data_IF_795263665277
#
_entry.id   IF_795263665277
#
_cell.length_a   1.000
_cell.length_b   1.000
_cell.length_c   1.000
_cell.angle_alpha   90.00
_cell.angle_beta   90.00
_cell.angle_gamma   90.00
#
_symmetry.space_group_name_H-M   'P 1'
#
loop_
_entity.id
_entity.type
_entity.pdbx_description
1 polymer ?
#
# COMPACT_ATOMS: atom_id res chain seq x y z
N UNK A 1 -0.02 -12.26 13.52
CA UNK A 1 -0.37 -13.16 13.81
C UNK A 1 -1.37 -14.24 13.05
N UNK A 2 -1.98 -13.95 11.55
CA UNK A 2 -2.78 -14.44 10.71
C UNK A 2 -2.09 -14.86 10.01
N UNK A 3 -0.79 -13.80 9.21
CA UNK A 3 -0.21 -14.80 8.05
C UNK A 3 0.68 -15.35 8.90
N UNK A 4 1.18 -15.54 9.77
CA UNK A 4 2.17 -17.23 10.65
C UNK A 4 1.24 -18.42 10.99
N UNK A 5 -0.01 -18.07 11.14
CA UNK A 5 -1.29 -19.14 11.08
C UNK A 5 -1.22 -19.56 10.08
N UNK A 6 -1.59 -18.91 9.39
CA UNK A 6 -1.48 -19.42 7.69
C UNK A 6 -0.62 -20.57 7.15
N UNK A 7 0.58 -19.97 7.27
CA UNK A 7 1.95 -20.74 6.74
C UNK A 7 2.15 -22.00 7.92
N UNK A 8 2.22 -21.97 9.28
CA UNK A 8 1.89 -23.28 10.07
C UNK A 8 0.25 -23.98 9.37
N UNK A 9 -0.32 -23.84 9.09
CA UNK A 9 -1.75 -24.40 8.74
C UNK A 9 -1.26 -24.93 7.06
N UNK A 10 -0.85 -24.18 6.29
CA UNK A 10 0.22 -24.30 5.04
C UNK A 10 0.77 -25.87 5.03
N UNK A 11 1.23 -25.90 6.11
CA UNK A 11 2.22 -27.21 6.43
C UNK A 11 1.97 -28.41 6.85
N UNK A 12 0.76 -28.36 7.70
CA UNK A 12 0.24 -28.99 8.27
C UNK A 12 -0.95 -29.97 7.43
N UNK A 13 -1.15 -30.96 7.54
CA UNK A 13 -1.74 -31.96 6.73
C UNK A 13 -3.16 -32.20 6.86
N UNK A 14 -3.66 -32.11 8.19
CA UNK A 14 -4.76 -32.27 9.02
C UNK A 14 -5.77 -31.03 9.12
N UNK A 15 -5.77 -30.33 8.94
CA UNK A 15 -6.31 -28.88 9.03
C UNK A 15 -6.85 -28.59 7.42
N UNK A 16 -8.01 -29.97 6.56
CA UNK A 16 -8.30 -28.81 5.30
C UNK A 16 -9.29 -27.83 5.56
N UNK A 17 -10.14 -28.06 6.43
CA UNK A 17 -10.84 -26.97 6.60
C UNK A 17 -10.69 -25.64 7.09
N UNK A 18 -9.22 -25.54 7.55
CA UNK A 18 -8.82 -24.50 7.94
C UNK A 18 -7.95 -24.06 6.34
N UNK A 19 -7.19 -24.67 6.00
CA UNK A 19 -6.82 -24.31 4.64
C UNK A 19 -7.96 -24.17 3.39
N UNK A 20 -9.03 -24.25 3.61
CA UNK A 20 -9.57 -23.54 2.35
C UNK A 20 -10.15 -22.63 2.62
N UNK A 21 -10.50 -22.53 3.99
CA UNK A 21 -10.56 -20.93 4.85
C UNK A 21 -9.65 -20.19 4.79
N UNK A 22 -8.19 -20.05 4.80
CA UNK A 22 -7.14 -19.58 4.66
C UNK A 22 -7.25 -18.62 2.84
N UNK A 23 -7.25 -20.40 2.18
CA UNK A 23 -7.51 -19.67 0.25
C UNK A 23 -8.14 -18.63 -0.04
N UNK A 24 -9.19 -18.84 0.72
CA UNK A 24 -10.64 -17.62 0.81
C UNK A 24 -10.22 -16.90 1.20
N UNK A 25 -9.73 -16.78 2.29
CA UNK A 25 -9.01 -15.39 2.96
C UNK A 25 -7.82 -14.48 1.89
N UNK A 26 -7.09 -15.30 1.51
CA UNK A 26 -6.48 -14.74 0.63
C UNK A 26 -7.02 -14.01 -1.12
N UNK A 27 -7.87 -14.76 -1.22
CA UNK A 27 -8.81 -14.80 -2.35
C UNK A 27 -9.61 -13.32 -2.43
N UNK A 28 -10.11 -13.38 -0.99
CA UNK A 28 -10.91 -12.03 -0.75
C UNK A 28 -10.05 -10.86 -0.09
N UNK A 29 -8.83 -10.83 0.37
CA UNK A 29 -7.68 -9.86 0.39
C UNK A 29 -6.82 -9.57 -0.61
N UNK A 30 -6.86 -10.06 -1.87
CA UNK A 30 -6.32 -10.01 -3.20
C UNK A 30 -7.61 -9.08 -3.67
N UNK A 31 -8.65 -9.32 -3.85
CA UNK A 31 -9.77 -8.76 -4.58
C UNK A 31 -10.20 -7.71 -4.00
N UNK A 32 -10.28 -7.85 -2.69
CA UNK A 32 -10.50 -6.27 -1.98
C UNK A 32 -9.55 -4.95 -2.43
N UNK A 33 -8.08 -5.84 -1.95
CA UNK A 33 -6.92 -4.61 -2.45
C UNK A 33 -7.03 -3.58 -4.18
N UNK A 34 -7.44 -5.32 -5.32
CA UNK A 34 -7.63 -4.84 -6.67
C UNK A 34 -8.61 -3.67 -6.86
N UNK A 35 -10.05 -4.21 -5.70
CA UNK A 35 -11.35 -3.10 -6.04
C UNK A 35 -10.87 -1.78 -5.36
N UNK A 36 -10.20 -1.54 -4.57
CA UNK A 36 -9.84 -0.43 -3.86
C UNK A 36 -9.38 0.38 -4.82
N UNK A 37 -8.16 0.29 -5.82
CA UNK A 37 -7.35 0.50 -7.27
C UNK A 37 -8.18 0.71 -8.47
N UNK A 38 -9.27 -0.05 -8.50
CA UNK A 38 -10.23 -0.06 -9.48
C UNK A 38 -11.05 1.03 -9.26
N UNK A 39 -11.79 1.50 -7.98
CA UNK A 39 -12.11 2.29 -8.50
C UNK A 39 -11.83 4.15 -8.62
N UNK A 40 -10.48 3.74 -8.84
CA UNK A 40 -9.73 4.69 -9.16
C UNK A 40 -9.76 4.57 -10.93
N UNK A 41 -9.24 3.09 -11.35
CA UNK A 41 -9.05 2.93 -12.32
C UNK A 41 -10.35 3.01 -13.39
N UNK A 42 -11.25 2.83 -12.86
CA UNK A 42 -12.27 3.23 -13.58
C UNK A 42 -13.52 4.86 -13.16
N UNK A 43 -12.41 5.44 -13.21
CA UNK A 43 -12.87 7.47 -12.82
C UNK A 43 -12.46 7.42 -14.30
N UNK A 44 -13.92 7.39 -15.00
CA UNK A 44 -14.22 8.01 -16.37
C UNK A 44 -14.09 9.89 -15.99
N UNK A 45 -12.77 10.45 -16.49
CA UNK A 45 -12.24 11.76 -16.46
C UNK A 45 -10.81 11.84 -15.81
N UNK A 46 -10.48 11.21 -15.90
CA UNK A 46 -9.26 11.67 -15.10
C UNK A 46 -7.59 10.98 -16.18
N UNK A 47 -6.49 11.37 -16.22
CA UNK A 47 -5.73 10.74 -16.84
C UNK A 47 -4.76 10.16 -16.47
N UNK A 48 -4.46 10.46 -15.42
CA UNK A 48 -3.60 9.82 -14.66
C UNK A 48 -3.95 8.39 -13.90
N UNK A 49 -5.34 8.04 -13.69
CA UNK A 49 -6.26 6.74 -13.58
C UNK A 49 -6.52 5.53 -14.05
N UNK A 50 -6.16 6.15 -16.17
CA UNK A 50 -6.16 4.90 -16.84
C UNK A 50 -5.99 3.68 -16.56
N UNK A 51 -6.89 2.83 -16.80
CA UNK A 51 -6.69 1.44 -16.40
C UNK A 51 -6.37 0.36 -15.52
N UNK A 52 -5.36 -0.55 -15.52
CA UNK A 52 -5.50 -2.02 -14.17
C UNK A 52 -4.28 -1.45 -13.49
N UNK A 53 -3.53 -0.19 -13.78
CA UNK A 53 -2.16 0.19 -13.24
C UNK A 53 -2.42 0.36 -11.76
N UNK A 54 -3.71 1.01 -11.46
CA UNK A 54 -4.27 1.52 -10.03
C UNK A 54 -4.16 0.53 -9.55
N UNK A 55 -5.20 -0.72 -9.43
CA UNK A 55 -4.86 -1.99 -9.28
C UNK A 55 -3.85 -2.89 -9.02
N UNK A 56 -3.09 -2.90 -9.30
CA UNK A 56 -1.46 -3.53 -9.29
C UNK A 56 -0.88 -2.22 -8.41
N UNK A 57 -0.97 -1.14 -8.44
CA UNK A 57 -0.50 -0.50 -7.27
C UNK A 57 -1.07 -0.17 -6.25
N UNK A 58 -2.36 -0.61 -5.80
CA UNK A 58 -2.67 -0.64 -4.12
C UNK A 58 -2.49 -1.76 -4.13
N UNK A 59 -3.08 -3.04 -4.59
CA UNK A 59 -2.35 -4.39 -4.26
C UNK A 59 -1.14 -4.61 -3.64
N UNK A 60 0.09 -3.91 -4.43
CA UNK A 60 1.50 -3.91 -4.05
C UNK A 60 1.67 -3.41 -3.18
N UNK A 61 1.02 -2.47 -2.96
CA UNK A 61 1.14 -1.09 -1.66
C UNK A 61 0.56 -1.75 -0.61
N UNK A 62 -0.66 -2.43 -0.71
CA UNK A 62 -0.98 -3.28 0.50
C UNK A 62 -0.23 -4.66 1.22
N UNK A 63 0.53 -5.20 0.19
CA UNK A 63 1.44 -6.21 0.80
C UNK A 63 2.40 -5.65 1.03
N UNK A 64 3.07 -4.97 0.30
CA UNK A 64 4.59 -4.19 1.20
C UNK A 64 4.26 -2.93 2.45
N UNK A 65 2.66 -2.81 2.65
CA UNK A 65 3.11 -1.96 3.63
C UNK A 65 2.27 -2.93 4.84
N UNK A 66 1.75 -4.04 4.49
CA UNK A 66 1.03 -5.56 5.76
C UNK A 66 2.09 -5.73 5.67
N UNK A 67 3.43 -6.31 5.34
CA UNK A 67 4.47 -7.29 5.91
C UNK A 67 5.52 -6.33 6.47
N UNK A 68 5.50 -4.99 6.34
CA UNK A 68 5.92 -4.02 6.89
C UNK A 68 5.85 -3.56 8.88
N UNK A 69 3.64 -3.66 8.43
CA UNK A 69 3.57 -3.38 10.12
C UNK A 69 3.67 -4.92 10.53
N UNK A 70 3.89 -5.81 9.67
CA UNK A 70 3.96 -7.40 10.64
C UNK A 70 5.80 -7.00 11.46
N UNK A 71 6.64 -7.12 10.27
CA UNK A 71 7.64 -6.62 10.86
C UNK A 71 8.15 -5.74 12.12
N UNK A 72 6.97 -4.89 12.34
CA UNK A 72 7.30 -3.91 13.23
C UNK A 72 6.86 -4.77 14.45
N UNK A 73 5.51 -4.99 14.24
CA UNK A 73 4.51 -5.89 15.79
C UNK A 73 5.28 -7.12 16.32
N UNK A 74 6.08 -7.79 15.35
CA UNK A 74 6.61 -9.42 15.87
C UNK A 74 7.81 -9.01 16.08
N UNK A 75 7.95 -10.37 16.97
CA UNK A 75 9.30 -11.00 18.23
C UNK A 75 10.38 -11.13 16.60
N UNK A 76 11.77 -10.63 16.92
CA UNK A 76 12.71 -10.82 16.72
C UNK A 76 12.91 -12.18 15.69
N UNK A 77 12.47 -13.42 16.30
CA UNK A 77 12.79 -14.78 15.59
C UNK A 77 12.03 -14.94 14.36
N UNK A 78 10.14 -14.30 14.36
CA UNK A 78 9.32 -13.70 13.39
C UNK A 78 9.80 -13.05 12.60
N UNK A 79 10.91 -11.51 12.67
CA UNK A 79 11.12 -10.36 11.58
C UNK A 79 12.34 -11.44 10.82
N UNK A 80 13.38 -11.99 11.53
CA UNK A 80 14.09 -12.63 10.74
C UNK A 80 13.71 -13.63 9.42
N UNK A 81 12.58 -14.40 9.71
CA UNK A 81 11.77 -15.31 8.97
C UNK A 81 11.17 -14.08 8.04
N UNK A 82 11.05 -13.36 8.21
CA UNK A 82 9.99 -12.55 7.12
C UNK A 82 10.65 -11.84 6.08
N UNK A 83 12.01 -10.70 6.39
CA UNK A 83 13.36 -9.69 5.75
C UNK A 83 13.19 -10.55 3.83
N UNK A 84 13.39 -11.76 4.08
CA UNK A 84 13.29 -12.53 2.44
C UNK A 84 12.30 -11.96 1.48
N UNK A 85 11.16 -12.20 2.36
CA UNK A 85 9.95 -11.36 1.95
C UNK A 85 9.60 -10.37 1.69
N UNK A 86 9.97 -9.49 2.73
CA UNK A 86 9.54 -8.43 3.04
C UNK A 86 10.29 -7.31 1.81
N UNK A 87 12.17 -7.59 1.22
CA UNK A 87 13.08 -6.98 0.49
C UNK A 87 11.99 -7.60 -0.72
N UNK A 88 11.53 -8.71 -1.63
CA UNK A 88 11.06 -9.23 -2.36
C UNK A 88 9.55 -8.15 -2.70
N UNK A 89 9.09 -7.96 -2.01
CA UNK A 89 7.80 -6.82 -2.07
C UNK A 89 7.91 -5.59 -2.25
N UNK A 90 8.93 -5.35 -1.34
CA UNK A 90 9.28 -3.89 -1.22
C UNK A 90 10.26 -3.57 -2.92
N UNK A 91 11.08 -4.40 -3.03
CA UNK A 91 11.70 -4.17 -4.62
C UNK A 91 10.39 -4.56 -5.52
N UNK A 92 9.73 -5.44 -5.70
CA UNK A 92 8.65 -5.21 -6.79
C UNK A 92 7.88 -4.33 -6.82
N UNK A 93 7.27 -3.51 -5.87
CA UNK A 93 6.61 -2.07 -5.92
C UNK A 93 7.68 -0.74 -6.46
N UNK A 94 9.21 -1.14 -5.76
CA UNK A 94 9.46 0.17 -6.07
C UNK A 94 10.10 -0.44 -7.67
N UNK A 95 9.93 -1.41 -8.17
CA UNK A 95 10.43 -1.50 -9.95
C UNK A 95 8.82 -1.06 -10.39
N UNK A 96 7.74 -1.40 -9.77
CA UNK A 96 6.32 -0.95 -10.34
C UNK A 96 6.48 0.55 -10.64
N UNK A 97 6.99 0.74 -9.44
CA UNK A 97 6.96 3.02 -9.41
C UNK A 97 8.27 3.33 -10.14
N UNK A 98 8.91 2.74 -10.59
CA UNK A 98 10.08 3.47 -11.70
C UNK A 98 9.23 3.12 -12.71
N UNK A 99 8.65 1.84 -13.35
CA UNK A 99 8.27 1.88 -14.46
C UNK A 99 7.47 2.70 -15.03
N UNK A 100 6.59 3.00 -13.94
CA UNK A 100 6.06 3.64 -13.68
C UNK A 100 5.96 5.41 -14.20
N UNK A 101 7.28 5.77 -13.42
CA UNK A 101 7.92 7.10 -13.13
C UNK A 101 8.27 7.07 -14.77
N UNK A 102 8.89 5.98 -15.64
CA UNK A 102 9.46 5.94 -16.66
C UNK A 102 8.56 6.34 -17.86
N UNK A 103 7.42 5.67 -17.91
CA UNK A 103 6.29 5.68 -18.59
C UNK A 103 5.59 7.10 -18.38
N UNK A 104 5.47 7.98 -17.35
CA UNK A 104 5.03 8.83 -16.98
C UNK A 104 5.90 10.28 -17.26
N UNK A 105 7.23 9.97 -17.76
CA UNK A 105 8.47 11.40 -18.60
C UNK A 105 8.38 10.41 -19.52
N UNK A 106 7.92 9.44 -20.47
CA UNK A 106 7.73 9.90 -21.71
C UNK A 106 6.47 9.33 -22.57
N UNK A 107 5.40 9.70 -21.91
CA UNK A 107 4.09 10.08 -21.99
C UNK A 107 3.81 11.33 -22.63
N UNK A 108 3.31 11.22 -23.83
CA UNK A 108 2.90 12.35 -24.73
C UNK A 108 1.38 13.02 -24.31
N UNK A 109 0.46 12.25 -23.29
CA UNK A 109 -0.87 12.26 -23.08
C UNK A 109 -0.97 13.39 -22.17
N UNK A 110 -1.80 14.69 -22.99
CA UNK A 110 -1.69 15.72 -22.35
C UNK A 110 -2.44 15.98 -20.90
N UNK A 111 -2.23 16.99 -20.15
CA UNK A 111 -2.20 16.98 -18.67
C UNK A 111 -1.91 15.90 -17.68
N UNK A 112 -0.98 14.72 -18.29
CA UNK A 112 -0.40 14.00 -17.66
C UNK A 112 0.03 14.76 -16.10
N UNK A 113 -0.19 13.85 -15.46
CA UNK A 113 1.11 14.54 -13.71
C UNK A 113 1.76 13.77 -13.67
N UNK A 114 3.31 14.12 -13.08
CA UNK A 114 3.85 12.55 -12.15
C UNK A 114 3.57 12.33 -11.43
N UNK A 115 2.74 11.29 -10.89
CA UNK A 115 2.02 10.82 -9.35
C UNK A 115 2.95 10.04 -8.84
N UNK A 116 3.99 9.74 -9.67
CA UNK A 116 5.35 8.88 -8.86
C UNK A 116 6.59 10.11 -7.99
N UNK A 117 6.66 10.41 -6.50
CA UNK A 117 7.65 10.75 -6.22
C UNK A 117 8.67 10.44 -6.16
N UNK A 118 10.04 10.92 -6.11
CA UNK A 118 11.25 10.83 -5.87
C UNK A 118 11.81 10.49 -4.26
N UNK A 119 10.89 11.07 -3.09
CA UNK A 119 10.98 10.84 -1.77
C UNK A 119 10.30 9.66 -1.35
N UNK A 120 9.57 9.15 -2.15
CA UNK A 120 9.07 7.62 -1.63
C UNK A 120 9.83 6.89 -2.64
N UNK A 121 10.21 6.65 -3.47
CA UNK A 121 11.37 5.92 -4.71
C UNK A 121 12.81 5.95 -3.33
N UNK A 122 12.68 6.82 -2.83
CA UNK A 122 13.94 7.16 -1.86
C UNK A 122 14.14 6.27 -0.58
N UNK A 123 13.13 6.19 -0.30
CA UNK A 123 12.69 5.78 1.40
C UNK A 123 12.36 4.14 0.86
N UNK A 124 11.80 3.97 -0.35
CA UNK A 124 11.66 2.43 -0.43
C UNK A 124 12.99 1.84 -0.55
N UNK A 125 13.77 2.49 -1.37
CA UNK A 125 15.34 2.39 -1.97
C UNK A 125 16.17 1.56 -0.67
N UNK A 126 16.18 2.74 0.14
CA UNK A 126 17.00 3.03 1.65
C UNK A 126 16.69 1.51 2.57
N UNK A 127 15.16 1.49 2.89
CA UNK A 127 14.97 0.44 3.33
C UNK A 127 15.12 -0.83 2.56
N UNK A 128 15.36 -1.27 1.60
CA UNK A 128 15.70 -2.19 0.71
C UNK A 128 17.20 -2.37 2.10
N UNK A 129 18.12 -1.51 1.29
CA UNK A 129 19.45 -1.90 1.86
C UNK A 129 19.54 -1.72 3.66
N UNK A 130 18.87 -0.98 4.04
CA UNK A 130 19.06 -1.23 5.66
C UNK A 130 18.09 -2.05 6.11
N UNK A 131 17.70 -2.83 5.52
CA UNK A 131 17.02 -4.10 6.20
C UNK A 131 17.76 -4.99 7.33
N UNK A 132 19.16 -5.59 6.60
CA UNK A 132 19.44 -6.08 6.96
C UNK A 132 20.02 -6.21 8.51
N UNK A 133 20.75 -4.66 8.49
CA UNK A 133 20.97 -3.98 9.51
C UNK A 133 20.07 -3.35 10.83
N UNK A 134 18.80 -2.53 9.92
CA UNK A 134 17.82 -1.66 11.14
C UNK A 134 16.53 -1.90 10.38
N UNK A 135 15.99 -3.04 10.76
CA UNK A 135 14.85 -3.45 10.49
C UNK A 135 13.74 -2.90 10.98
N UNK A 136 13.42 -2.54 12.13
CA UNK A 136 12.72 -1.36 11.87
C UNK A 136 12.21 -0.57 11.42
N UNK A 137 13.68 0.71 11.04
CA UNK A 137 13.76 1.78 10.86
C UNK A 137 13.15 1.45 9.50
N UNK A 138 14.03 0.73 8.34
CA UNK A 138 13.49 -0.08 7.41
C UNK A 138 11.81 -0.14 7.07
N UNK A 139 10.92 -0.68 8.06
CA UNK A 139 9.80 -0.71 8.24
C UNK A 139 9.17 0.41 8.06
N UNK A 140 9.74 1.12 9.15
CA UNK A 140 9.16 2.86 8.99
C UNK A 140 9.49 3.37 7.81
N UNK A 141 10.48 3.24 6.85
CA UNK A 141 10.39 3.60 5.73
C UNK A 141 9.68 3.21 4.65
N UNK A 142 9.25 2.07 5.00
CA UNK A 142 8.44 1.03 3.54
C UNK A 142 7.22 2.32 4.28
N UNK A 143 6.55 2.39 5.40
CA UNK A 143 5.45 2.59 5.73
C UNK A 143 5.27 4.15 5.57
N UNK A 144 6.21 5.15 5.68
CA UNK A 144 5.79 6.64 4.91
C UNK A 144 6.28 6.50 3.71
N UNK A 145 7.32 5.84 3.02
CA UNK A 145 7.43 5.72 1.44
C UNK A 145 6.08 5.20 0.45
N UNK A 146 5.12 4.18 1.50
CA UNK A 146 4.10 3.90 0.94
C UNK A 146 3.06 4.86 0.62
N UNK A 147 2.62 5.31 2.15
CA UNK A 147 1.75 6.88 2.64
C UNK A 147 1.82 7.59 1.81
N UNK A 148 3.03 8.35 1.28
CA UNK A 148 3.39 9.00 0.74
C UNK A 148 3.33 8.83 -1.19
N UNK A 149 3.60 7.42 -1.35
CA UNK A 149 2.78 7.61 -2.88
C UNK A 149 1.86 7.36 -3.36
N UNK A 150 1.00 6.92 -2.05
CA UNK A 150 -0.26 6.72 -1.96
C UNK A 150 -0.64 7.98 -1.89
N UNK A 151 -0.55 8.93 -1.42
CA UNK A 151 -0.91 10.69 -0.77
C UNK A 151 -0.80 10.99 -2.49
N UNK A 152 0.32 11.15 -2.89
CA UNK A 152 0.83 11.56 -4.28
C UNK A 152 0.06 11.06 -5.26
N UNK A 153 -0.24 9.83 -5.31
CA UNK A 153 -1.12 9.11 -6.34
C UNK A 153 -2.66 9.46 -6.22
N UNK A 154 -3.38 10.01 -5.19
CA UNK A 154 -4.89 10.14 -5.04
C UNK A 154 -4.84 11.68 -5.38
N UNK A 155 -3.90 12.06 -4.59
CA UNK A 155 -3.84 13.48 -4.54
C UNK A 155 -3.34 14.42 -6.28
N UNK A 156 -2.27 14.03 -6.58
CA UNK A 156 -1.91 14.52 -7.93
C UNK A 156 -2.59 13.91 -9.03
N UNK A 157 -3.17 12.54 -9.07
CA UNK A 157 -3.87 12.28 -9.83
C UNK A 157 -5.16 12.83 -10.04
N UNK A 158 -5.90 13.54 -9.32
CA UNK A 158 -7.34 14.57 -9.18
C UNK A 158 -7.08 15.78 -9.43
N UNK A 159 -5.79 16.16 -10.22
CA UNK A 159 -5.58 17.51 -10.35
C UNK A 159 -6.45 18.33 -11.48
N UNK A 160 -6.35 17.41 -12.62
CA UNK A 160 -6.61 17.62 -13.98
C UNK A 160 -7.98 16.75 -14.12
N UNK A 161 -9.49 17.45 -14.72
CA UNK A 161 -10.62 16.67 -14.78
C UNK A 161 -10.59 17.09 -16.28
N UNK A 162 -11.02 15.71 -17.04
CA UNK A 162 -11.22 15.38 -18.55
C UNK A 162 -12.72 15.51 -18.19
N UNK A 163 -13.17 15.97 -19.54
CA UNK A 163 -14.69 15.83 -20.15
C UNK A 163 -15.72 16.18 -19.68
N UNK A 164 -17.08 16.11 -19.55
CA UNK A 164 -18.31 17.60 -19.47
C UNK A 164 -17.98 17.85 -17.69
N UNK A 165 -17.04 16.67 -16.81
CA UNK A 165 -17.09 17.21 -15.54
C UNK A 165 -16.37 18.37 -15.67
N UNK A 166 -15.64 18.77 -16.26
CA UNK A 166 -15.22 20.79 -16.21
C UNK A 166 -15.71 22.01 -15.76
N UNK A 167 -17.05 21.71 -16.25
CA UNK A 167 -18.11 22.25 -16.21
C UNK A 167 -18.54 22.59 -15.03
N UNK A 168 -18.68 21.96 -13.93
CA UNK A 168 -18.68 21.33 -12.52
C UNK A 168 -17.62 21.35 -11.91
N UNK A 169 -16.62 21.40 -11.91
CA UNK A 169 -15.10 21.07 -11.29
C UNK A 169 -14.06 22.30 -11.72
N UNK A 170 -14.64 22.36 -12.59
CA UNK A 170 -13.16 23.68 -13.12
C UNK A 170 -12.28 22.49 -14.20
N UNK A 171 -11.01 23.09 -14.70
CA UNK A 171 -9.66 22.04 -15.05
C UNK A 171 -9.00 21.80 -14.40
N UNK A 172 -8.68 22.65 -13.39
CA UNK A 172 -7.48 22.33 -12.29
C UNK A 172 -7.83 22.66 -11.36
N UNK A 173 -7.62 21.91 -10.53
CA UNK A 173 -8.43 21.39 -8.56
C UNK A 173 -6.82 21.97 -8.07
N UNK A 174 -6.88 22.36 -6.97
CA UNK A 174 -5.71 22.73 -5.97
C UNK A 174 -6.06 22.32 -5.16
N UNK A 175 -5.56 20.86 -4.22
CA UNK A 175 -5.51 20.37 -3.01
C UNK A 175 -4.52 21.16 -1.88
N UNK A 176 -5.60 21.67 -0.41
CA UNK A 176 -4.76 21.88 0.29
C UNK A 176 -5.01 21.25 1.65
N UNK A 177 -4.49 20.48 2.35
CA UNK A 177 -4.72 19.29 3.34
C UNK A 177 -5.32 20.58 4.44
N UNK A 178 -6.73 20.16 5.14
CA UNK A 178 -6.86 21.06 6.40
C UNK A 178 -6.20 20.11 7.84
N UNK A 179 -6.09 20.96 8.68
CA UNK A 179 -6.20 20.09 9.98
C UNK A 179 -6.81 19.53 10.48
N UNK A 180 -7.76 19.69 9.72
CA UNK A 180 -9.23 18.37 10.49
C UNK A 180 -8.58 17.20 9.86
N UNK A 181 -7.90 17.23 8.46
CA UNK A 181 -8.02 15.45 8.08
C UNK A 181 -6.54 15.25 8.84
N UNK A 182 -5.66 15.73 9.33
CA UNK A 182 -4.54 15.23 10.10
C UNK A 182 -4.66 14.96 11.32
N UNK A 183 -5.72 15.55 11.64
CA UNK A 183 -6.68 14.84 13.43
C UNK A 183 -7.34 13.54 13.00
N UNK A 184 -7.90 13.34 11.82
CA UNK A 184 -8.93 12.30 11.17
C UNK A 184 -7.81 11.22 11.02
N UNK A 185 -6.56 11.25 10.77
CA UNK A 185 -5.60 10.56 10.28
C UNK A 185 -4.95 9.80 11.95
N UNK A 186 -4.61 10.81 12.49
CA UNK A 186 -4.31 10.46 13.68
C UNK A 186 -5.36 9.70 14.70
N UNK A 187 -6.73 9.96 14.50
CA UNK A 187 -7.77 9.10 14.96
C UNK A 187 -7.60 7.91 14.77
N UNK A 188 -7.55 7.91 13.36
CA UNK A 188 -7.54 6.39 12.17
C UNK A 188 -6.17 5.16 13.01
N UNK A 189 -5.08 5.88 12.73
CA UNK A 189 -4.01 4.95 13.69
C UNK A 189 -4.46 5.05 15.18
N UNK A 190 -4.69 5.83 15.50
CA UNK A 190 -5.16 5.59 17.32
C UNK A 190 -6.19 4.58 17.38
N UNK A 191 -7.30 4.23 16.71
CA UNK A 191 -7.72 3.22 16.33
C UNK A 191 -8.03 1.88 15.88
N UNK A 192 -6.49 1.56 14.93
CA UNK A 192 -5.98 0.98 14.54
C UNK A 192 -5.17 0.42 15.82
N UNK A 193 -4.41 1.22 16.44
CA UNK A 193 -3.63 0.41 17.34
C UNK A 193 -4.51 -0.20 19.00
N UNK A 194 -5.46 0.84 19.14
CA UNK A 194 -6.65 0.49 19.92
C UNK A 194 -7.14 -1.21 19.69
N UNK A 195 -7.53 -1.90 18.35
CA UNK A 195 -8.51 -2.48 18.01
C UNK A 195 -7.17 -3.73 17.88
N UNK A 196 -5.82 -3.19 17.70
CA UNK A 196 -4.67 -4.37 17.84
C UNK A 196 -4.68 -4.81 19.05
N UNK A 197 -4.49 -3.91 20.30
CA UNK A 197 -4.04 -4.07 21.88
C UNK A 197 -5.16 -5.34 22.56
N UNK A 198 -7.02 -4.49 22.08
CA UNK A 198 -7.86 -5.24 22.58
C UNK A 198 -8.05 -6.96 21.96
N UNK A 199 -6.92 -7.15 20.91
CA UNK A 199 -7.58 -8.27 19.88
C UNK A 199 -6.42 -9.19 20.81
N UNK A 200 -5.01 -8.32 21.05
CA UNK A 200 -4.21 -8.68 21.22
C UNK A 200 -4.19 -9.73 22.79
N UNK A 201 -4.86 -8.76 23.41
CA UNK A 201 -5.34 -9.06 25.01
C UNK A 201 -5.96 -10.17 25.23
N UNK A 202 -7.16 -10.34 24.48
CA UNK A 202 -8.32 -11.15 24.02
C UNK A 202 -7.66 -12.59 24.07
N UNK A 203 -6.90 -12.67 22.69
CA UNK A 203 -6.49 -13.75 22.52
C UNK A 203 -4.98 -14.10 22.86
N UNK A 204 -4.49 -13.24 23.66
CA UNK A 204 -3.09 -13.93 25.01
C UNK A 204 -3.76 -14.63 26.28
N UNK A 205 -4.79 -14.75 26.20
CA UNK A 205 -5.59 -15.58 27.72
C UNK A 205 -6.14 -16.93 27.13
#
# INVERSE_FOLDING_TARGET
>A
MLGTKFITLYLNKNFISERVLAWLTVIVAISAALVLGSVFGTVIGRVNYVGSGASVFTLLSAMASGIALTMLLSNNVIRTYLIPYFKILVAVLFSWLILTLIYQLRSSVDKQTITVSIFSLALLLSSILLVSRLILISSVFVLIGIFYALYKFVIDGQIFTLGPKITWFGVEQIYSPNVYEGGVFILGISMSWLVYLLSYKMLSK
#
